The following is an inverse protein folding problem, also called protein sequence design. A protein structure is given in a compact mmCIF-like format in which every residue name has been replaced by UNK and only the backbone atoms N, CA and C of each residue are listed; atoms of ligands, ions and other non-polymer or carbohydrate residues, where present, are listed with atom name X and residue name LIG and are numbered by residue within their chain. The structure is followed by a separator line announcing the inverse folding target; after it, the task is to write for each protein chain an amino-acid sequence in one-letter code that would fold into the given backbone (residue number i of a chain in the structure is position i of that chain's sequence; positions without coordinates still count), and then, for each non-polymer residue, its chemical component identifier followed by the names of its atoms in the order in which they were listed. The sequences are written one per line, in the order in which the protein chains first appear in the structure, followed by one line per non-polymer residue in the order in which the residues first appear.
data_IF_041287337360
#
_entry.id   IF_041287337360
#
_cell.length_a   1.000
_cell.length_b   1.000
_cell.length_c   1.000
_cell.angle_alpha   90.00
_cell.angle_beta   90.00
_cell.angle_gamma   90.00
#
_symmetry.space_group_name_H-M   'P 1'
#
loop_
_entity.id
_entity.type
_entity.pdbx_description
1 polymer ?
#
# COMPACT_ATOMS: atom_id res chain seq x y z
N UNK A 1 -60.37 -46.85 -0.90
CA UNK A 1 -59.23 -47.06 -1.96
C UNK A 1 -57.97 -46.00 -1.05
N UNK A 2 -56.71 -47.17 -1.31
CA UNK A 2 -55.25 -46.57 -1.05
C UNK A 2 -55.25 -45.11 -1.62
N UNK A 3 -54.91 -43.89 -1.46
CA UNK A 3 -54.36 -42.77 -2.22
C UNK A 3 -53.10 -43.08 -2.68
N UNK A 4 -52.59 -43.77 -3.52
CA UNK A 4 -51.26 -43.95 -4.16
C UNK A 4 -50.46 -43.07 -3.92
N UNK A 5 -49.24 -42.74 -2.97
CA UNK A 5 -49.28 -41.56 -3.12
C UNK A 5 -47.97 -41.33 -3.91
N UNK A 6 -47.48 -41.77 -4.58
CA UNK A 6 -46.60 -42.36 -5.77
C UNK A 6 -46.88 -43.50 -6.95
N UNK A 7 -46.51 -43.49 -8.16
CA UNK A 7 -47.20 -43.97 -8.89
C UNK A 7 -46.62 -45.81 -8.72
N UNK A 8 -47.18 -46.38 -9.19
CA UNK A 8 -46.52 -48.28 -8.85
C UNK A 8 -46.02 -48.43 -10.55
N UNK A 9 -44.67 -49.14 -10.51
CA UNK A 9 -44.49 -49.84 -11.85
C UNK A 9 -44.80 -51.65 -11.61
N UNK A 10 -44.96 -52.20 -12.94
CA UNK A 10 -45.15 -53.07 -12.78
C UNK A 10 -43.81 -53.93 -12.51
N UNK A 11 -43.33 -55.10 -12.60
CA UNK A 11 -42.22 -55.80 -12.32
C UNK A 11 -41.18 -55.89 -13.29
N UNK A 12 -41.34 -56.20 -14.56
CA UNK A 12 -40.88 -55.61 -15.93
C UNK A 12 -40.22 -54.06 -15.92
N UNK A 13 -41.13 -52.99 -15.52
CA UNK A 13 -40.65 -51.76 -15.44
C UNK A 13 -39.64 -51.70 -14.34
N UNK A 14 -40.11 -52.05 -13.07
CA UNK A 14 -39.20 -52.02 -12.28
C UNK A 14 -37.33 -52.66 -12.45
N UNK A 15 -37.73 -53.77 -13.32
CA UNK A 15 -36.33 -54.42 -13.77
C UNK A 15 -35.64 -53.35 -14.35
N UNK A 16 -36.20 -53.17 -15.13
CA UNK A 16 -35.69 -51.88 -16.30
C UNK A 16 -34.83 -50.72 -15.51
N UNK A 17 -36.06 -50.02 -14.70
CA UNK A 17 -35.38 -48.96 -13.89
C UNK A 17 -34.36 -49.12 -13.09
N UNK A 18 -34.17 -50.37 -12.08
CA UNK A 18 -33.35 -50.58 -11.33
C UNK A 18 -31.98 -50.68 -12.17
N UNK A 19 -32.16 -51.42 -13.23
CA UNK A 19 -31.08 -52.08 -13.93
C UNK A 19 -30.28 -50.37 -14.69
N UNK A 20 -31.27 -49.39 -14.69
CA UNK A 20 -30.54 -48.15 -15.28
C UNK A 20 -30.12 -47.39 -14.39
N UNK A 21 -30.86 -47.22 -13.22
CA UNK A 21 -30.12 -46.30 -11.94
C UNK A 21 -30.06 -46.98 -11.22
N UNK A 22 -29.65 -47.91 -10.99
CA UNK A 22 -28.97 -48.93 -9.35
C UNK A 22 -28.18 -49.77 -9.31
N UNK A 23 -28.38 -50.72 -10.05
CA UNK A 23 -27.13 -52.03 -10.19
C UNK A 23 -26.42 -51.35 -11.13
N UNK A 24 -25.37 -52.05 -11.49
CA UNK A 24 -24.16 -51.66 -12.67
C UNK A 24 -23.96 -52.94 -13.16
N UNK A 25 -22.94 -52.62 -14.07
CA UNK A 25 -22.09 -54.31 -14.88
C UNK A 25 -22.96 -55.51 -15.00
N UNK A 26 -22.29 -56.49 -14.46
CA UNK A 26 -22.75 -58.02 -14.43
C UNK A 26 -24.27 -58.49 -13.29
N UNK A 27 -24.39 -57.14 -12.83
CA UNK A 27 -25.27 -57.43 -11.31
C UNK A 27 -27.00 -56.56 -12.21
N UNK A 28 -26.13 -55.86 -13.13
CA UNK A 28 -27.89 -55.08 -13.53
C UNK A 28 -28.46 -56.43 -14.41
N UNK A 29 -27.55 -56.73 -15.13
CA UNK A 29 -27.49 -57.87 -16.57
C UNK A 29 -28.41 -58.88 -15.89
N UNK A 30 -28.01 -59.25 -15.14
CA UNK A 30 -28.19 -60.73 -14.14
C UNK A 30 -29.92 -60.70 -13.68
N UNK A 31 -29.70 -59.66 -13.17
CA UNK A 31 -31.03 -58.99 -12.69
C UNK A 31 -32.38 -59.50 -13.24
N UNK A 32 -33.49 -60.21 -12.86
CA UNK A 32 -34.76 -61.09 -13.89
C UNK A 32 -36.04 -60.53 -13.21
N UNK A 33 -36.68 -60.74 -13.88
CA UNK A 33 -38.20 -60.81 -13.25
C UNK A 33 -38.45 -61.83 -11.90
N UNK A 34 -38.21 -62.41 -12.40
CA UNK A 34 -38.49 -63.98 -11.46
C UNK A 34 -37.35 -63.83 -10.09
N UNK A 35 -36.23 -62.43 -10.14
CA UNK A 35 -35.94 -62.67 -8.84
C UNK A 35 -36.70 -61.42 -8.09
N UNK A 36 -37.31 -61.23 -8.13
CA UNK A 36 -38.16 -60.29 -7.75
C UNK A 36 -40.23 -60.66 -7.57
N UNK A 37 -40.60 -61.34 -8.35
CA UNK A 37 -41.80 -62.49 -8.38
C UNK A 37 -41.52 -63.54 -9.00
N UNK A 38 -42.48 -64.31 -8.27
CA UNK A 38 -43.84 -64.27 -7.42
C UNK A 38 -42.65 -64.44 -5.91
N UNK A 39 -41.51 -64.65 -5.85
CA UNK A 39 -41.22 -64.90 -4.59
C UNK A 39 -39.86 -64.26 -4.85
N UNK A 40 -39.63 -63.37 -4.23
CA UNK A 40 -38.30 -62.14 -4.52
C UNK A 40 -37.13 -62.96 -3.63
N UNK A 41 -35.80 -62.71 -3.77
CA UNK A 41 -34.99 -63.42 -3.55
C UNK A 41 -34.17 -62.52 -2.83
N UNK A 42 -34.20 -62.76 -1.40
CA UNK A 42 -33.41 -61.81 -0.42
C UNK A 42 -31.84 -61.14 -0.71
N UNK A 43 -31.46 -62.09 -1.22
CA UNK A 43 -30.03 -61.56 -1.86
C UNK A 43 -30.05 -60.44 -2.54
N UNK A 44 -30.89 -60.74 -3.55
CA UNK A 44 -31.02 -59.52 -4.79
C UNK A 44 -31.38 -58.30 -4.38
N UNK A 45 -32.52 -58.48 -3.20
CA UNK A 45 -33.17 -57.37 -2.53
C UNK A 45 -31.90 -56.67 -1.77
N UNK A 46 -31.10 -57.30 -0.61
CA UNK A 46 -29.94 -56.82 -0.23
C UNK A 46 -28.88 -56.17 -1.48
N UNK A 47 -28.94 -56.30 -2.12
CA UNK A 47 -27.89 -55.59 -2.98
C UNK A 47 -28.64 -54.50 -3.81
N UNK A 48 -29.69 -54.39 -4.43
CA UNK A 48 -30.78 -53.62 -4.83
C UNK A 48 -30.72 -52.23 -3.65
N UNK A 49 -31.03 -52.72 -2.11
CA UNK A 49 -31.20 -51.74 -1.26
C UNK A 49 -30.18 -51.32 -0.99
N UNK A 50 -28.77 -51.74 -0.82
CA UNK A 50 -27.80 -50.96 -0.38
C UNK A 50 -27.23 -50.62 -1.62
N UNK A 51 -27.40 -50.87 -2.96
CA UNK A 51 -27.05 -49.91 -4.17
C UNK A 51 -27.58 -48.46 -3.82
N UNK A 52 -29.31 -48.67 -3.73
CA UNK A 52 -30.00 -47.50 -3.49
C UNK A 52 -29.38 -46.66 -2.54
N UNK A 53 -29.17 -46.97 -1.14
CA UNK A 53 -28.63 -46.63 0.03
C UNK A 53 -27.18 -45.97 -0.46
N UNK A 54 -26.11 -46.07 -1.17
CA UNK A 54 -25.17 -45.94 -1.49
C UNK A 54 -25.41 -44.94 -2.64
N UNK A 55 -26.09 -44.67 -3.19
CA UNK A 55 -26.40 -43.61 -4.66
C UNK A 55 -26.72 -42.11 -3.59
N UNK A 56 -27.77 -42.44 -2.73
CA UNK A 56 -28.85 -41.66 -2.09
C UNK A 56 -28.09 -40.68 -1.11
N UNK A 57 -27.08 -41.63 -0.05
CA UNK A 57 -26.60 -40.98 1.31
C UNK A 57 -25.01 -41.21 1.01
N UNK A 58 -24.68 -41.51 -0.23
CA UNK A 58 -22.73 -41.93 -0.26
C UNK A 58 -22.55 -42.88 0.99
N UNK A 59 -23.17 -43.82 1.14
CA UNK A 59 -22.69 -44.49 2.42
C UNK A 59 -21.96 -45.40 1.50
N UNK A 60 -20.56 -45.82 2.36
CA UNK A 60 -20.00 -47.56 1.65
C UNK A 60 -19.96 -48.63 2.06
N UNK A 61 -19.80 -49.56 0.99
CA UNK A 61 -19.87 -50.94 1.49
C UNK A 61 -19.84 -51.39 2.92
N UNK A 62 -18.30 -50.72 3.89
CA UNK A 62 -18.07 -51.06 5.26
C UNK A 62 -18.85 -50.76 5.90
N UNK A 63 -19.30 -49.24 6.02
CA UNK A 63 -20.61 -48.81 6.93
C UNK A 63 -21.55 -50.09 7.50
N UNK A 64 -21.83 -50.83 6.37
CA UNK A 64 -22.96 -52.05 6.43
C UNK A 64 -22.21 -53.20 7.84
N UNK A 65 -20.87 -53.50 7.76
CA UNK A 65 -20.45 -54.03 8.65
C UNK A 65 -19.78 -53.53 9.84
N UNK A 66 -20.24 -52.23 10.42
CA UNK A 66 -19.57 -51.81 11.44
C UNK A 66 -20.55 -52.59 12.56
N UNK A 67 -19.65 -52.54 13.26
CA UNK A 67 -20.59 -52.67 14.62
C UNK A 67 -20.78 -51.17 15.87
N UNK A 68 -21.56 -51.48 16.57
CA UNK A 68 -22.09 -50.29 17.22
C UNK A 68 -20.88 -50.42 18.95
N UNK A 69 -20.80 -48.98 18.15
CA UNK A 69 -19.07 -49.16 19.83
C UNK A 69 -19.86 -49.55 21.27
N UNK A 70 -21.21 -49.39 21.41
CA UNK A 70 -21.79 -49.79 22.87
C UNK A 70 -22.41 -51.40 22.67
N UNK A 71 -21.81 -52.13 21.77
CA UNK A 71 -22.11 -53.13 21.64
C UNK A 71 -21.24 -54.42 22.00
N UNK A 72 -21.43 -54.56 23.64
CA UNK A 72 -20.89 -55.91 24.15
C UNK A 72 -20.78 -57.26 24.20
N UNK A 73 -21.03 -57.84 22.97
CA UNK A 73 -20.78 -58.91 22.13
C UNK A 73 -19.68 -59.81 22.89
N UNK A 74 -19.60 -60.98 23.31
CA UNK A 74 -18.70 -62.21 23.86
C UNK A 74 -17.27 -62.06 22.50
N UNK A 75 -18.28 -62.61 21.52
CA UNK A 75 -17.87 -63.24 19.95
C UNK A 75 -17.98 -62.07 19.04
N UNK A 76 -17.30 -61.26 18.84
CA UNK A 76 -18.22 -59.44 17.69
C UNK A 76 -17.83 -60.62 16.21
N UNK A 77 -17.03 -61.71 16.30
CA UNK A 77 -16.71 -62.35 14.76
C UNK A 77 -18.53 -63.34 14.28
N UNK A 78 -18.90 -63.52 15.33
CA UNK A 78 -19.93 -64.25 15.15
C UNK A 78 -21.40 -63.52 14.38
N UNK A 79 -20.93 -62.35 14.46
CA UNK A 79 -21.98 -61.08 13.81
C UNK A 79 -22.08 -60.48 12.69
N UNK A 80 -20.79 -61.43 12.30
CA UNK A 80 -20.39 -60.92 10.88
C UNK A 80 -21.39 -60.75 9.60
N UNK A 81 -21.87 -61.99 9.86
CA UNK A 81 -23.04 -61.99 8.79
C UNK A 81 -24.05 -61.65 9.38
N UNK A 82 -24.81 -61.18 10.27
CA UNK A 82 -25.83 -60.56 10.90
C UNK A 82 -25.86 -58.63 10.67
N UNK A 83 -24.87 -58.30 11.11
CA UNK A 83 -24.39 -56.69 11.11
C UNK A 83 -25.22 -55.81 9.49
N UNK A 84 -24.66 -56.74 8.55
CA UNK A 84 -24.98 -56.15 6.93
C UNK A 84 -26.39 -55.96 7.12
N UNK A 85 -27.62 -57.43 7.35
CA UNK A 85 -28.91 -57.06 7.82
C UNK A 85 -29.23 -56.24 8.59
N UNK A 86 -28.84 -56.21 9.84
CA UNK A 86 -28.98 -54.94 10.77
C UNK A 86 -28.98 -53.67 10.47
N UNK A 87 -27.64 -53.16 9.56
CA UNK A 87 -27.38 -51.90 9.22
C UNK A 87 -28.38 -51.75 8.17
N UNK A 88 -28.56 -52.34 7.29
CA UNK A 88 -29.48 -52.15 6.17
C UNK A 88 -30.58 -51.83 6.56
N UNK A 89 -31.13 -52.50 7.42
CA UNK A 89 -32.42 -52.07 8.44
C UNK A 89 -32.38 -50.73 9.17
N UNK A 90 -31.89 -50.72 9.49
CA UNK A 90 -32.16 -49.03 10.63
C UNK A 90 -31.59 -47.88 9.22
N UNK A 91 -30.85 -48.01 8.23
CA UNK A 91 -30.53 -47.30 6.91
C UNK A 91 -32.00 -47.27 6.12
N UNK A 92 -32.42 -47.85 6.02
CA UNK A 92 -34.16 -48.31 5.54
C UNK A 92 -34.79 -47.53 6.03
N UNK A 93 -34.71 -47.88 7.74
CA UNK A 93 -36.00 -47.45 8.07
C UNK A 93 -36.01 -45.92 8.01
N UNK A 94 -34.86 -44.93 8.12
CA UNK A 94 -34.67 -43.66 7.77
C UNK A 94 -35.16 -43.07 6.32
N UNK A 95 -34.65 -44.14 5.38
CA UNK A 95 -35.22 -43.53 3.84
C UNK A 95 -36.31 -44.07 3.06
N UNK A 96 -37.03 -45.09 3.52
CA UNK A 96 -38.83 -45.56 3.54
C UNK A 96 -39.35 -44.41 3.65
N UNK A 97 -39.20 -43.73 4.46
CA UNK A 97 -40.42 -42.36 4.57
C UNK A 97 -40.51 -41.26 3.39
N UNK A 98 -38.91 -40.94 3.30
CA UNK A 98 -38.93 -40.36 2.18
C UNK A 98 -39.15 -40.52 0.91
N UNK A 99 -38.86 -42.26 0.52
CA UNK A 99 -40.22 -42.61 -0.83
C UNK A 99 -41.31 -42.72 -0.94
N UNK A 100 -42.15 -42.54 0.49
CA UNK A 100 -43.45 -42.64 0.77
C UNK A 100 -43.69 -43.41 1.53
N UNK A 101 -43.11 -44.87 2.14
CA UNK A 101 -43.54 -46.10 2.74
C UNK A 101 -43.05 -45.96 3.96
N UNK A 102 -43.84 -45.89 4.97
CA UNK A 102 -44.16 -45.53 6.33
C UNK A 102 -44.16 -47.22 7.15
N UNK A 103 -44.25 -48.37 6.59
CA UNK A 103 -44.70 -49.35 6.98
C UNK A 103 -44.09 -50.42 6.74
N UNK A 104 -42.72 -49.91 6.48
CA UNK A 104 -41.31 -51.04 6.18
C UNK A 104 -40.73 -51.57 7.40
N UNK A 105 -40.45 -52.94 7.09
CA UNK A 105 -40.59 -53.63 8.71
C UNK A 105 -39.21 -54.83 8.12
N UNK A 106 -38.45 -55.28 9.64
CA UNK A 106 -37.27 -56.23 9.02
C UNK A 106 -37.82 -57.50 8.23
N UNK A 107 -39.00 -57.99 8.51
CA UNK A 107 -40.06 -58.88 7.59
C UNK A 107 -39.65 -58.70 5.94
N UNK A 108 -39.41 -57.41 5.40
CA UNK A 108 -39.62 -57.39 3.96
C UNK A 108 -38.24 -57.12 3.81
N UNK A 109 -37.17 -57.46 4.53
CA UNK A 109 -35.92 -57.79 3.84
C UNK A 109 -35.35 -59.31 4.43
N UNK A 110 -35.85 -60.26 5.39
CA UNK A 110 -35.72 -61.32 5.49
C UNK A 110 -36.74 -62.27 5.23
N UNK A 111 -37.94 -62.05 4.64
CA UNK A 111 -39.01 -62.64 4.59
C UNK A 111 -39.77 -61.78 3.15
N UNK A 112 -39.10 -62.01 2.50
CA UNK A 112 -39.60 -60.64 1.19
C UNK A 112 -40.94 -60.81 1.28
N UNK A 113 -42.04 -60.00 0.72
CA UNK A 113 -43.50 -60.48 0.17
C UNK A 113 -43.58 -59.82 -1.44
N UNK A 114 -43.45 -60.37 -2.21
CA UNK A 114 -43.73 -59.70 -3.89
C UNK A 114 -44.52 -58.33 -3.93
N UNK A 115 -45.61 -58.49 -3.49
CA UNK A 115 -46.39 -57.21 -3.49
C UNK A 115 -45.90 -56.32 -2.90
N UNK A 116 -45.31 -56.49 -1.68
CA UNK A 116 -44.65 -55.40 -0.80
C UNK A 116 -43.37 -54.57 -1.18
N UNK A 117 -42.98 -55.81 -2.02
CA UNK A 117 -41.37 -55.60 -2.22
C UNK A 117 -41.53 -54.70 -3.56
N UNK A 118 -42.61 -54.94 -4.17
CA UNK A 118 -42.77 -54.14 -5.96
C UNK A 118 -43.40 -53.10 -5.44
N UNK A 119 -44.10 -52.72 -4.26
CA UNK A 119 -44.30 -51.27 -3.77
C UNK A 119 -43.16 -50.48 -3.93
N UNK A 120 -42.41 -51.20 -2.17
CA UNK A 120 -41.15 -50.50 -2.06
C UNK A 120 -40.47 -49.93 -3.25
N UNK A 121 -40.00 -51.02 -4.02
CA UNK A 121 -39.27 -50.59 -5.28
C UNK A 121 -39.29 -49.25 -6.05
N UNK A 122 -41.09 -49.18 -6.03
CA UNK A 122 -41.82 -48.40 -7.28
C UNK A 122 -41.40 -47.05 -6.21
N UNK A 123 -41.27 -47.05 -4.95
CA UNK A 123 -40.97 -45.88 -4.20
C UNK A 123 -39.97 -45.47 -4.15
N UNK A 124 -38.80 -45.85 -4.37
CA UNK A 124 -37.35 -46.12 -4.33
C UNK A 124 -36.90 -45.04 -5.42
N UNK A 125 -37.35 -46.03 -6.82
CA UNK A 125 -37.37 -45.12 -7.99
C UNK A 125 -37.90 -44.16 -8.02
N UNK A 126 -39.09 -44.32 -7.73
CA UNK A 126 -39.61 -42.60 -7.75
C UNK A 126 -38.77 -41.64 -6.74
N UNK A 127 -38.35 -41.84 -5.99
CA UNK A 127 -37.42 -40.88 -5.39
C UNK A 127 -35.96 -40.19 -6.03
N UNK A 128 -35.55 -41.73 -6.54
CA UNK A 128 -34.78 -41.62 -7.55
C UNK A 128 -34.54 -41.00 -8.72
N UNK A 129 -35.72 -40.93 -9.52
CA UNK A 129 -36.01 -39.93 -10.79
C UNK A 129 -36.01 -38.22 -10.00
N UNK A 130 -37.28 -38.51 -9.25
CA UNK A 130 -37.24 -37.20 -8.23
C UNK A 130 -35.87 -36.35 -8.08
N UNK A 131 -34.57 -37.23 -7.17
CA UNK A 131 -33.39 -36.46 -7.01
C UNK A 131 -32.62 -36.04 -8.24
N UNK A 132 -32.51 -37.19 -9.27
CA UNK A 132 -32.18 -36.89 -10.69
C UNK A 132 -32.56 -35.40 -11.20
N UNK A 133 -33.60 -35.43 -11.54
CA UNK A 133 -34.04 -33.99 -11.58
C UNK A 133 -33.63 -32.87 -10.94
N UNK A 134 -33.55 -32.74 -9.80
CA UNK A 134 -33.39 -32.03 -8.49
C UNK A 134 -31.93 -31.85 -8.72
N UNK A 135 -30.77 -32.60 -9.65
CA UNK A 135 -29.41 -32.90 -9.49
C UNK A 135 -28.87 -32.01 -10.30
N UNK A 136 -29.32 -31.71 -11.55
CA UNK A 136 -29.26 -30.08 -12.53
C UNK A 136 -29.38 -29.32 -12.43
N UNK A 137 -30.16 -29.21 -11.61
CA UNK A 137 -30.60 -27.65 -10.66
C UNK A 137 -29.78 -27.22 -9.92
N UNK A 138 -29.09 -28.45 -8.65
CA UNK A 138 -27.90 -28.54 -7.57
C UNK A 138 -27.08 -27.81 -7.95
N UNK A 139 -26.57 -28.43 -9.17
CA UNK A 139 -25.57 -28.85 -10.12
C UNK A 139 -24.97 -27.16 -10.88
N UNK A 140 -26.12 -26.68 -10.94
CA UNK A 140 -25.80 -25.31 -11.29
C UNK A 140 -25.31 -24.45 -10.14
N UNK A 141 -26.42 -24.36 -9.29
CA UNK A 141 -26.13 -23.73 -8.12
C UNK A 141 -24.67 -23.88 -7.52
N UNK A 142 -23.97 -25.23 -7.31
CA UNK A 142 -22.62 -25.71 -7.03
C UNK A 142 -21.49 -25.10 -7.78
N UNK A 143 -21.70 -24.90 -9.45
CA UNK A 143 -20.99 -24.15 -10.45
C UNK A 143 -20.92 -22.58 -9.77
N UNK A 144 -21.82 -21.75 -9.64
CA UNK A 144 -22.05 -20.79 -9.67
C UNK A 144 -21.27 -20.06 -8.18
N UNK A 145 -21.42 -20.86 -7.35
CA UNK A 145 -20.98 -20.79 -6.02
C UNK A 145 -19.51 -21.28 -5.88
N UNK A 146 -18.98 -22.02 -7.29
CA UNK A 146 -17.68 -22.45 -6.73
C UNK A 146 -16.49 -21.49 -7.60
N UNK A 147 -17.05 -20.39 -8.56
CA UNK A 147 -16.33 -19.29 -8.94
C UNK A 147 -15.65 -18.17 -7.56
N UNK A 148 -16.94 -17.40 -7.20
CA UNK A 148 -17.05 -16.70 -5.53
C UNK A 148 -15.51 -17.18 -5.18
N UNK A 149 -15.69 -18.47 -4.33
CA UNK A 149 -15.00 -20.02 -3.75
C UNK A 149 -13.31 -19.20 -4.44
N UNK A 150 -13.15 -19.72 -5.63
CA UNK A 150 -11.77 -19.70 -6.77
C UNK A 150 -11.37 -18.24 -6.33
N UNK A 151 -12.31 -17.10 -6.72
CA UNK A 151 -11.86 -15.77 -6.98
C UNK A 151 -11.61 -15.55 -5.37
N UNK A 152 -12.31 -15.70 -4.63
CA UNK A 152 -11.48 -15.46 -2.83
C UNK A 152 -10.11 -16.07 -2.46
N UNK A 153 -9.89 -17.35 -2.74
CA UNK A 153 -9.04 -17.74 -2.88
C UNK A 153 -7.62 -17.04 -3.96
N UNK A 154 -7.93 -16.77 -5.06
CA UNK A 154 -6.97 -15.91 -5.76
C UNK A 154 -6.80 -14.54 -4.80
N UNK A 155 -7.52 -13.68 -4.73
CA UNK A 155 -7.53 -12.93 -3.67
C UNK A 155 -6.41 -12.67 -2.84
N UNK A 156 -7.05 -13.91 -1.95
CA UNK A 156 -6.25 -14.49 -0.50
C UNK A 156 -4.47 -14.66 -1.02
N UNK A 157 -4.41 -15.50 -2.12
CA UNK A 157 -3.06 -15.54 -2.39
C UNK A 157 -2.28 -14.35 -2.97
N UNK A 158 -3.12 -13.24 -3.72
CA UNK A 158 -2.75 -12.11 -4.31
C UNK A 158 -1.75 -10.98 -2.71
N UNK A 159 -3.27 -11.39 -2.02
CA UNK A 159 -3.16 -10.54 -0.68
C UNK A 159 -1.97 -11.35 0.29
N UNK A 160 -1.39 -12.45 0.10
CA UNK A 160 -0.35 -12.85 1.05
C UNK A 160 0.89 -12.31 0.73
N UNK A 161 1.34 -12.52 -0.87
CA UNK A 161 1.96 -12.10 -1.60
C UNK A 161 2.20 -10.94 -1.55
N UNK A 162 1.21 -9.94 -1.60
CA UNK A 162 1.72 -8.74 -1.78
C UNK A 162 2.13 -8.15 0.05
N UNK A 163 1.95 -8.90 1.31
CA UNK A 163 2.36 -8.77 2.58
C UNK A 163 3.46 -8.98 2.07
N UNK A 164 4.00 -9.73 1.80
CA UNK A 164 5.77 -10.26 1.90
C UNK A 164 6.31 -9.29 1.26
N UNK A 165 5.84 -8.88 -0.06
CA UNK A 165 6.37 -7.54 -0.86
C UNK A 165 6.41 -6.49 0.30
N UNK A 166 5.67 -5.86 0.53
CA UNK A 166 5.39 -4.86 1.53
C UNK A 166 6.43 -5.25 2.84
N UNK A 167 6.46 -6.11 3.38
CA UNK A 167 7.48 -6.62 4.43
C UNK A 167 8.86 -6.70 4.06
N UNK A 168 8.99 -7.35 2.76
CA UNK A 168 10.61 -7.12 2.22
C UNK A 168 10.85 -5.72 1.72
N UNK A 169 10.17 -4.31 1.72
CA UNK A 169 10.64 -3.57 1.46
C UNK A 169 10.37 -2.64 2.54
N UNK A 170 9.68 -2.79 3.52
CA UNK A 170 9.56 -2.12 5.12
C UNK A 170 11.04 -2.58 5.78
N UNK A 171 11.72 -4.07 5.45
CA UNK A 171 12.89 -4.59 5.63
C UNK A 171 14.13 -3.60 5.43
N UNK A 172 14.00 -2.38 5.54
CA UNK A 172 15.25 -1.43 5.54
C UNK A 172 16.68 -2.15 5.79
N UNK A 173 17.62 -2.78 5.21
CA UNK A 173 18.97 -3.42 6.09
C UNK A 173 19.23 -2.34 6.96
N UNK A 174 19.93 -3.16 7.95
CA UNK A 174 20.55 -2.11 9.17
C UNK A 174 21.63 -1.40 8.51
N UNK A 175 22.33 -1.57 7.45
CA UNK A 175 23.27 -1.16 6.72
C UNK A 175 22.94 0.16 5.81
N UNK A 176 21.87 -0.19 5.15
CA UNK A 176 21.46 1.33 4.63
C UNK A 176 20.79 2.52 5.65
N UNK A 177 20.54 1.90 6.53
CA UNK A 177 20.01 2.86 7.55
C UNK A 177 20.80 3.70 8.63
N UNK A 178 21.91 2.89 8.51
CA UNK A 178 23.42 3.39 9.37
C UNK A 178 23.52 4.26 8.25
N UNK A 179 24.18 4.45 6.94
CA UNK A 179 24.77 4.88 5.75
C UNK A 179 23.68 6.32 5.96
N UNK A 180 22.44 6.31 5.76
CA UNK A 180 21.71 7.05 5.63
C UNK A 180 21.87 8.25 6.70
N UNK A 181 21.94 7.60 7.71
CA UNK A 181 22.03 8.51 9.07
C UNK A 181 23.22 9.11 9.43
N UNK A 182 24.91 8.03 9.12
CA UNK A 182 26.05 8.94 8.87
C UNK A 182 25.85 9.84 7.69
N UNK A 183 24.92 10.10 6.50
CA UNK A 183 24.99 10.98 5.69
C UNK A 183 24.38 12.38 6.14
N UNK A 184 23.53 12.19 7.03
CA UNK A 184 22.53 13.27 7.57
C UNK A 184 23.47 13.33 8.36
N UNK A 185 23.90 13.24 9.69
CA UNK A 185 25.20 13.90 10.12
C UNK A 185 26.39 14.39 9.58
N UNK A 186 26.79 13.94 8.45
CA UNK A 186 28.00 14.84 7.59
C UNK A 186 26.97 16.20 6.55
N UNK A 187 25.73 16.15 6.76
CA UNK A 187 24.75 16.86 6.24
C UNK A 187 24.92 17.91 6.80
N UNK A 188 24.58 17.79 8.58
CA UNK A 188 24.37 18.95 9.34
C UNK A 188 25.78 19.47 9.67
N UNK A 189 26.82 18.52 9.71
CA UNK A 189 28.00 18.81 10.16
C UNK A 189 28.75 20.15 8.95
N UNK A 190 28.43 19.85 8.00
CA UNK A 190 28.55 20.38 6.90
C UNK A 190 27.93 21.93 6.97
N UNK A 191 26.41 22.15 7.21
CA UNK A 191 25.73 23.17 7.21
C UNK A 191 26.56 23.41 8.50
N UNK A 192 26.77 23.89 9.48
CA UNK A 192 27.09 24.26 10.65
C UNK A 192 28.40 25.01 10.04
N UNK A 193 29.24 23.96 9.31
CA UNK A 193 30.69 24.64 8.67
C UNK A 193 30.78 25.96 7.80
N UNK A 194 29.80 25.69 6.91
CA UNK A 194 29.36 26.72 6.13
C UNK A 194 28.61 28.05 6.35
N UNK A 195 27.67 27.81 8.09
CA UNK A 195 27.23 29.15 8.95
C UNK A 195 28.65 29.45 9.44
N UNK A 196 29.68 28.77 9.68
CA UNK A 196 30.82 29.37 10.39
C UNK A 196 31.39 30.30 9.49
N UNK A 197 31.78 29.76 8.11
CA UNK A 197 32.14 30.48 7.31
C UNK A 197 31.80 31.67 6.48
N UNK A 198 30.26 31.33 6.79
CA UNK A 198 29.22 32.83 5.87
C UNK A 198 29.65 33.64 7.41
N UNK A 199 29.41 34.00 8.42
CA UNK A 199 29.87 34.29 9.81
C UNK A 199 31.33 35.36 9.64
N UNK A 200 32.27 34.25 9.04
CA UNK A 200 33.65 34.53 9.38
C UNK A 200 33.95 35.77 7.82
N UNK A 201 33.40 35.32 6.61
CA UNK A 201 32.72 36.41 5.51
C UNK A 201 32.07 37.77 5.74
N UNK A 202 31.67 37.75 6.65
CA UNK A 202 30.58 38.92 6.54
C UNK A 202 31.51 40.04 8.16
N UNK A 203 32.12 39.06 9.11
CA UNK A 203 32.76 39.73 9.42
C UNK A 203 34.17 40.40 8.93
N UNK A 204 34.72 39.48 8.25
CA UNK A 204 35.83 40.33 7.42
C UNK A 204 35.24 41.34 6.20
N UNK A 205 34.05 41.41 5.60
CA UNK A 205 33.61 41.98 5.11
C UNK A 205 33.31 43.67 5.57
N UNK A 206 32.66 43.38 6.83
CA UNK A 206 32.47 44.83 7.51
C UNK A 206 33.95 45.14 7.65
N UNK A 207 35.13 44.67 8.18
CA UNK A 207 36.20 45.07 8.09
C UNK A 207 36.89 45.44 7.21
N UNK A 208 36.72 44.67 6.01
CA UNK A 208 37.12 45.61 4.60
C UNK A 208 36.17 46.91 3.99
N UNK A 209 35.56 46.81 4.46
CA UNK A 209 34.61 48.13 4.33
C UNK A 209 34.80 49.25 5.24
N UNK A 210 34.73 48.80 6.33
CA UNK A 210 35.33 49.82 7.42
C UNK A 210 37.03 50.62 6.58
N UNK A 211 37.97 50.15 7.10
CA UNK A 211 38.95 49.77 5.85
C UNK A 211 38.93 51.00 4.57
N UNK A 212 38.31 50.71 3.90
CA UNK A 212 38.01 51.55 2.81
C UNK A 212 37.26 52.98 3.17
N UNK A 213 36.51 52.59 3.89
CA UNK A 213 35.73 54.07 4.33
C UNK A 213 37.25 54.45 5.48
N UNK A 214 37.89 54.41 6.23
CA UNK A 214 38.83 54.95 6.42
C UNK A 214 40.30 55.74 5.71
N UNK A 215 39.93 54.89 4.51
CA UNK A 215 41.23 55.13 3.35
C UNK A 215 40.52 56.12 2.35
N UNK A 216 39.35 56.31 2.46
CA UNK A 216 38.51 57.50 1.77
C UNK A 216 38.59 58.98 2.89
N UNK A 217 38.62 58.51 4.24
CA UNK A 217 38.56 60.08 4.41
C UNK A 217 39.79 60.28 4.73
N UNK A 218 41.05 59.35 5.08
CA UNK A 218 42.37 59.74 4.99
C UNK A 218 42.46 60.41 3.58
N UNK A 219 42.35 60.41 2.77
CA UNK A 219 42.17 60.60 1.08
C UNK A 219 41.56 61.83 0.96
N UNK A 220 40.66 61.88 1.42
CA UNK A 220 39.99 63.61 1.05
C UNK A 220 40.88 64.62 2.30
N UNK A 221 41.13 63.98 3.62
CA UNK A 221 42.28 64.49 4.04
C UNK A 221 43.68 65.38 3.72
N UNK A 222 44.10 64.24 2.83
CA UNK A 222 45.45 64.69 1.94
C UNK A 222 45.04 65.54 0.85
N UNK A 223 43.90 64.98 0.11
CA UNK A 223 43.74 65.99 -0.81
C UNK A 223 43.79 67.59 -0.40
N UNK A 224 42.89 67.66 0.68
CA UNK A 224 42.53 69.30 1.09
C UNK A 224 44.17 69.51 1.78
N UNK A 225 44.57 68.93 2.41
CA UNK A 225 46.34 69.58 2.88
C UNK A 225 47.01 69.85 1.37
N UNK A 226 46.65 68.88 0.20
CA UNK A 226 47.44 69.45 -1.00
C UNK A 226 46.97 70.89 -1.48
N UNK A 227 45.60 71.13 -1.29
CA UNK A 227 45.31 72.41 -1.94
C UNK A 227 45.66 73.34 -0.89
N UNK A 228 46.06 73.16 0.25
CA UNK A 228 46.43 74.00 1.19
C UNK A 228 47.95 74.26 0.89
N UNK A 229 48.88 73.14 1.00
CA UNK A 229 49.78 73.43 0.27
C UNK A 229 50.21 74.20 -1.24
N UNK A 230 49.45 73.87 -1.87
CA UNK A 230 48.92 75.37 -3.54
C UNK A 230 48.84 75.97 -3.27
N UNK A 231 48.11 76.83 -2.45
CA UNK A 231 47.25 77.93 -2.03
C UNK A 231 48.39 78.60 -1.35
N UNK A 232 49.24 78.19 -0.07
CA UNK A 232 50.06 77.92 0.64
C UNK A 232 51.31 78.71 -0.29
N UNK A 233 51.64 78.36 -1.07
CA UNK A 233 52.76 78.06 -2.79
C UNK A 233 52.63 79.66 -3.28
N UNK A 234 50.77 79.62 -3.72
CA UNK A 234 50.40 80.58 -4.30
C UNK A 234 50.60 81.81 -3.70
N UNK A 235 50.41 81.91 -2.66
CA UNK A 235 50.52 83.17 -1.43
C UNK A 235 51.83 83.82 -1.46
N UNK A 236 53.08 82.33 -1.08
CA UNK A 236 54.33 82.59 -1.07
C UNK A 236 54.94 83.35 -2.67
N UNK A 237 54.48 82.66 -3.55
CA UNK A 237 54.99 83.33 -4.92
C UNK A 237 54.33 84.99 -5.17
N UNK A 238 53.25 84.85 -4.62
CA UNK A 238 52.89 86.15 -5.01
C UNK A 238 53.52 87.35 -4.14
N UNK A 239 53.98 86.63 -2.86
CA UNK A 239 54.38 87.66 -1.79
C UNK A 239 55.95 87.31 -2.42
N UNK A 240 56.49 86.92 -3.21
CA UNK A 240 57.67 86.88 -3.70
C UNK A 240 58.18 88.36 -5.04
N UNK A 241 56.43 88.38 -5.86
CA UNK A 241 56.17 89.35 -6.57
C UNK A 241 56.09 90.59 -6.25
N UNK A 242 55.54 90.95 -5.22
CA UNK A 242 55.04 92.02 -4.19
C UNK A 242 56.54 92.64 -3.52
N UNK A 243 57.38 91.51 -2.99
CA UNK A 243 58.78 92.00 -3.11
C UNK A 243 59.60 92.16 -4.23
N UNK A 244 59.74 93.70 -4.58
CA UNK A 244 60.47 94.55 -5.02
C UNK A 244 60.39 94.24 -7.08
N UNK A 245 59.95 95.15 -7.76
CA UNK A 245 60.19 95.42 -9.40
C UNK A 245 60.85 96.79 -9.13
N UNK A 246 61.43 97.72 -7.96
CA UNK A 246 62.49 98.43 -8.07
C UNK A 246 62.76 99.23 -6.65
N UNK A 247 63.86 98.51 -6.26
CA UNK A 247 64.20 99.95 -4.71
C UNK A 247 64.64 101.10 -5.50
N UNK A 248 64.90 101.12 -6.56
CA UNK A 248 65.73 102.09 -7.47
C UNK A 248 64.93 103.23 -7.73
N UNK A 249 63.32 103.02 -7.89
CA UNK A 249 62.61 104.08 -8.00
C UNK A 249 61.84 105.00 -6.37
N UNK A 250 62.26 104.28 -5.72
CA UNK A 250 61.71 105.14 -4.28
C UNK A 250 63.05 105.48 -4.08
N UNK A 251 64.63 105.34 -4.15
CA UNK A 251 65.63 106.37 -3.71
C UNK A 251 65.40 107.55 -4.41
N UNK A 252 65.39 107.49 -5.40
CA UNK A 252 65.33 108.76 -6.78
C UNK A 252 64.54 109.61 -6.59
N UNK A 253 62.75 109.26 -6.23
CA UNK A 253 62.03 110.08 -5.20
C UNK A 253 62.60 110.78 -4.21
N UNK A 254 62.89 110.03 -3.77
CA UNK A 254 63.26 110.79 -2.02
C UNK A 254 64.67 111.68 -2.41
N UNK A 255 65.14 111.04 -3.08
CA UNK A 255 66.48 112.47 -3.53
C UNK A 255 66.02 113.49 -3.92
N UNK A 256 64.65 113.87 -5.19
CA UNK A 256 64.39 114.56 -5.95
C UNK A 256 63.47 115.86 -4.62
N UNK A 257 62.75 114.93 -3.64
CA UNK A 257 61.99 115.88 -2.45
C UNK A 257 62.82 116.36 -1.53
N UNK A 258 64.34 116.08 -1.29
CA UNK A 258 65.32 116.40 -0.50
C UNK A 258 65.82 117.38 -1.08
N UNK A 259 65.85 117.55 -2.81
CA UNK A 259 66.13 118.93 -3.56
C UNK A 259 65.76 119.80 -3.03
N UNK A 260 63.99 119.85 -3.66
CA UNK A 260 62.68 120.65 -3.48
C UNK A 260 62.48 121.20 -2.30
N UNK A 261 62.86 120.70 -0.69
CA UNK A 261 62.89 121.51 0.81
C UNK A 261 63.83 122.14 0.56
N UNK A 262 65.16 121.84 0.26
CA UNK A 262 66.46 122.55 0.37
C UNK A 262 66.37 124.42 -0.57
N UNK A 263 65.51 123.82 -1.81
CA UNK A 263 65.69 125.01 -2.42
C UNK A 263 64.58 126.08 -2.07
N UNK A 264 63.49 125.53 -1.21
CA UNK A 264 62.63 126.31 -0.70
C UNK A 264 62.84 126.73 0.56
N UNK A 265 64.05 126.27 1.52
CA UNK A 265 64.65 127.05 2.47
C UNK A 265 65.83 128.27 2.24
N UNK A 266 65.81 128.22 0.97
CA UNK A 266 66.81 129.06 0.95
C UNK A 266 66.21 130.04 0.00
N UNK A 267 64.93 130.08 -0.24
CA UNK A 267 63.79 131.44 -0.26
C UNK A 267 63.39 131.90 0.37
N UNK A 268 63.45 131.88 1.65
CA UNK A 268 63.35 132.73 2.53
C UNK A 268 64.18 133.59 3.30
N UNK A 269 65.27 134.09 3.04
CA UNK A 269 66.46 134.30 3.58
C UNK A 269 66.99 135.52 2.71
N UNK A 270 66.31 136.64 2.09
CA UNK A 270 67.04 137.64 1.36
C UNK A 270 66.00 138.41 0.42
N UNK A 271 65.29 139.31 1.12
CA UNK A 271 65.36 140.74 0.38
C UNK A 271 64.31 141.95 1.30
N UNK A 272 64.08 143.03 1.22
CA UNK A 272 63.72 144.25 2.53
C UNK A 272 62.42 145.00 1.86
N UNK A 273 61.41 145.35 2.39
CA UNK A 273 61.01 146.57 2.06
C UNK A 273 60.67 147.61 0.99
N UNK A 274 58.97 147.78 0.87
CA UNK A 274 59.25 149.04 0.33
C UNK A 274 57.06 149.67 0.94
N UNK A 275 57.59 150.96 1.14
CA UNK A 275 56.34 151.59 1.78
C UNK A 275 55.62 152.56 0.76
N UNK A 276 54.15 152.65 0.76
CA UNK A 276 53.39 153.25 0.00
C UNK A 276 52.06 153.51 1.32
N UNK A 277 52.17 155.12 1.38
CA UNK A 277 51.48 155.69 1.43
C UNK A 277 49.95 155.84 0.50
N UNK A 278 48.45 155.56 1.04
CA UNK A 278 47.71 157.15 1.13
C UNK A 278 46.17 156.37 2.15
#
# INVERSE_FOLDING_TARGET
METLSFPRYNVAEIVVHIRNKILTGADGKNLSKDDLYPNPKPEVLYMIYMRALQIVYGVRLEHFYMMPLNAEVMYPHIMEGFLPIINLFFHLKSFMPICRVNDFEITDIVYPKAKRTSRFLSGIINFIHFRESCRETYAEFVLQNKSPMDKMQQLNSAHQEALMKLEKLDSVPVEEQEEFKQLMDDIQELQHLLNQFRQKTTVLQEGNTQKKSDISEKTKVLNELKLSVVSLKEVQDSLKSKVVDSPEKVKNYKEKMKSTVQKLRNSLVSSPVSCATF
#
